data_IF_295408781782
#
_entry.id   IF_295408781782
#
_cell.length_a   1.000
_cell.length_b   1.000
_cell.length_c   1.000
_cell.angle_alpha   90.00
_cell.angle_beta   90.00
_cell.angle_gamma   90.00
#
_symmetry.space_group_name_H-M   'P 1'
#
loop_
_entity.id
_entity.type
_entity.pdbx_description
1 polymer ?
#
# COMPACT_ATOMS: atom_id res chain seq x y z
N UNK A 1 -14.99 -12.60 -10.99
CA UNK A 1 -13.93 -13.58 -10.92
C UNK A 1 -12.56 -12.55 -10.28
N UNK A 2 -12.43 -12.79 -8.95
CA UNK A 2 -11.20 -12.52 -8.33
C UNK A 2 -10.37 -12.32 -8.82
N UNK A 3 -9.33 -10.97 -9.15
CA UNK A 3 -8.19 -10.80 -9.72
C UNK A 3 -7.30 -11.15 -8.86
N UNK A 4 -6.37 -12.22 -8.80
CA UNK A 4 -5.66 -12.31 -7.58
C UNK A 4 -3.81 -11.71 -7.78
N UNK A 5 -3.94 -11.43 -9.08
CA UNK A 5 -2.64 -11.12 -9.40
C UNK A 5 -2.59 -9.52 -9.89
N UNK A 6 -1.94 -8.47 -9.47
CA UNK A 6 -1.85 -7.36 -9.42
C UNK A 6 -3.03 -6.61 -9.63
N UNK A 7 -3.55 -6.35 -8.32
CA UNK A 7 -5.17 -5.63 -8.61
C UNK A 7 -4.39 -4.42 -8.46
N UNK A 8 -5.30 -3.19 -9.32
CA UNK A 8 -5.43 -2.36 -9.66
C UNK A 8 -5.75 -1.45 -8.30
N UNK A 9 -5.55 -0.40 -8.41
CA UNK A 9 -5.94 0.44 -7.02
C UNK A 9 -7.10 0.47 -6.69
N UNK A 10 -8.31 0.07 -8.00
CA UNK A 10 -9.79 -0.11 -7.30
C UNK A 10 -10.23 -0.76 -5.50
N UNK A 11 -9.39 -1.70 -5.30
CA UNK A 11 -9.65 -2.08 -4.14
C UNK A 11 -9.02 -1.58 -2.84
N UNK A 12 -8.14 -0.33 -2.89
CA UNK A 12 -7.81 1.04 -2.28
C UNK A 12 -9.02 1.74 -2.21
N UNK A 13 -9.36 2.03 -3.51
CA UNK A 13 -10.19 3.41 -3.68
C UNK A 13 -11.08 2.94 -3.27
N UNK A 14 -12.20 2.05 -2.77
CA UNK A 14 -12.80 1.62 -2.33
C UNK A 14 -12.28 1.21 -0.63
N UNK A 15 -11.86 0.90 -0.09
CA UNK A 15 -11.13 1.27 1.32
C UNK A 15 -11.26 2.31 1.62
N UNK A 16 -10.96 3.32 0.84
CA UNK A 16 -10.64 5.37 0.94
C UNK A 16 -12.01 5.87 0.81
N UNK A 17 -12.89 4.95 0.35
CA UNK A 17 -14.68 6.00 0.66
C UNK A 17 -15.38 5.10 1.81
N UNK A 18 -14.85 4.52 2.78
CA UNK A 18 -15.32 3.97 3.96
C UNK A 18 -15.19 5.37 5.04
N UNK A 19 -16.64 5.19 5.57
CA UNK A 19 -17.24 6.48 6.47
C UNK A 19 -15.82 6.30 7.52
N UNK A 20 -14.97 5.15 7.56
CA UNK A 20 -14.28 5.79 9.04
C UNK A 20 -12.54 4.49 8.07
N UNK A 21 -11.81 5.81 7.74
CA UNK A 21 -10.65 5.33 7.67
C UNK A 21 -9.51 5.81 8.39
N UNK A 22 -8.39 5.01 8.78
CA UNK A 22 -7.12 5.04 9.30
C UNK A 22 -6.13 5.26 8.82
N UNK A 23 -5.74 6.81 8.43
CA UNK A 23 -4.43 6.17 7.64
C UNK A 23 -3.21 5.26 8.34
N UNK A 24 -2.39 4.98 7.34
CA UNK A 24 -1.80 3.83 8.06
C UNK A 24 -0.57 3.40 6.62
N UNK A 25 -0.41 4.44 5.70
CA UNK A 25 0.03 4.81 5.09
C UNK A 25 2.03 4.76 5.22
N UNK A 26 2.15 5.26 6.04
CA UNK A 26 3.58 4.92 6.52
C UNK A 26 3.98 3.59 6.90
N UNK A 27 3.48 2.95 6.30
CA UNK A 27 4.18 1.24 6.46
C UNK A 27 4.58 1.01 4.97
N UNK A 28 4.20 2.12 4.36
CA UNK A 28 5.38 1.66 3.04
C UNK A 28 6.45 2.04 3.17
N UNK A 29 6.78 3.70 3.48
CA UNK A 29 7.99 3.96 4.19
C UNK A 29 8.73 2.78 4.47
N UNK A 30 8.41 1.85 5.64
CA UNK A 30 9.08 0.77 6.04
C UNK A 30 9.37 -0.10 4.94
N UNK A 31 8.49 -0.51 4.10
CA UNK A 31 8.40 -1.06 3.01
C UNK A 31 9.60 -1.08 2.25
N UNK A 32 9.52 0.33 1.94
CA UNK A 32 10.81 1.03 0.96
C UNK A 32 11.89 0.99 1.16
N UNK A 33 11.70 0.76 2.78
CA UNK A 33 13.70 0.41 3.76
C UNK A 33 13.71 -1.02 2.95
N UNK A 34 12.73 -1.89 3.08
CA UNK A 34 12.79 -3.14 2.98
C UNK A 34 13.69 -3.55 0.90
N UNK A 35 13.07 -3.11 0.06
CA UNK A 35 12.82 -3.12 -1.26
C UNK A 35 14.35 -3.40 -1.30
N UNK A 36 15.39 -2.77 -1.36
CA UNK A 36 16.66 -2.07 -1.47
C UNK A 36 17.29 -3.39 -1.02
N UNK A 37 17.24 -4.48 -0.13
CA UNK A 37 17.76 -4.88 0.87
C UNK A 37 18.00 -6.60 0.42
N UNK A 38 18.67 -7.41 0.28
CA UNK A 38 18.13 -8.70 0.16
C UNK A 38 17.56 -9.54 1.02
N UNK A 39 17.04 -8.97 1.90
CA UNK A 39 16.04 -9.72 3.05
C UNK A 39 15.08 -8.93 3.32
N UNK A 40 14.34 -8.71 1.27
CA UNK A 40 12.71 -8.20 1.16
C UNK A 40 11.82 -9.11 1.47
N UNK A 41 11.82 -9.62 2.39
CA UNK A 41 10.59 -10.96 1.89
C UNK A 41 9.94 -10.49 3.71
N UNK A 42 8.48 -10.38 3.85
CA UNK A 42 7.41 -9.70 4.22
C UNK A 42 6.69 -10.13 5.00
N UNK A 43 6.97 -11.21 6.19
CA UNK A 43 5.79 -11.84 6.69
C UNK A 43 4.82 -11.49 7.45
N UNK A 44 3.28 -11.33 7.30
CA UNK A 44 2.36 -10.41 8.27
C UNK A 44 1.39 -11.67 9.02
N UNK A 45 1.90 -11.89 9.92
CA UNK A 45 1.82 -12.79 10.92
C UNK A 45 0.76 -12.46 12.32
N UNK A 46 -0.61 -12.01 11.54
CA UNK A 46 -1.75 -11.59 12.81
C UNK A 46 -2.84 -12.22 12.56
N UNK A 47 -3.91 -11.81 13.48
CA UNK A 47 -5.20 -12.73 13.53
C UNK A 47 -6.04 -12.49 12.69
N UNK A 48 -7.39 -12.94 12.85
CA UNK A 48 -8.74 -12.72 11.36
C UNK A 48 -8.83 -11.42 11.96
N UNK A 49 -9.61 -10.59 10.69
CA UNK A 49 -10.10 -9.01 10.82
C UNK A 49 -8.90 -7.83 11.39
N UNK A 50 -7.44 -8.11 11.66
CA UNK A 50 -6.56 -7.33 11.67
C UNK A 50 -6.07 -6.38 10.70
N UNK A 51 -6.64 -6.07 9.64
CA UNK A 51 -6.44 -5.03 8.69
C UNK A 51 -5.60 -5.91 7.77
N UNK A 52 -4.84 -6.80 7.50
CA UNK A 52 -4.35 -7.58 6.50
C UNK A 52 -4.50 -7.02 5.23
N UNK A 53 -6.35 -7.63 4.72
CA UNK A 53 -6.40 -7.23 3.28
C UNK A 53 -6.17 -6.03 2.98
N UNK A 54 -6.88 -4.93 3.88
CA UNK A 54 -6.82 -3.64 3.70
C UNK A 54 -4.90 -3.02 3.45
N UNK A 55 -4.17 -3.76 4.58
CA UNK A 55 -2.69 -3.03 4.16
C UNK A 55 -2.08 -3.97 2.78
N UNK A 56 -2.80 -5.22 2.12
CA UNK A 56 -2.25 -5.64 1.12
C UNK A 56 -2.98 -4.95 -0.24
N UNK A 57 -3.94 -4.42 -0.09
CA UNK A 57 -4.86 -3.47 -1.25
C UNK A 57 -3.90 -2.18 -0.98
N UNK A 58 -3.68 -1.51 -0.01
CA UNK A 58 -2.53 -0.54 0.11
C UNK A 58 -1.39 -0.79 -0.95
N UNK A 59 -0.21 -1.65 -0.28
CA UNK A 59 0.87 -2.19 -0.87
C UNK A 59 0.17 -2.19 -2.41
N UNK A 60 -0.18 -3.00 -2.73
CA UNK A 60 -0.95 -3.16 -4.36
C UNK A 60 -0.88 -2.22 -5.15
N UNK A 61 -1.68 -1.20 -4.40
CA UNK A 61 -2.22 -0.13 -5.29
C UNK A 61 -0.90 1.44 -5.27
N UNK A 62 0.01 0.73 -4.54
CA UNK A 62 1.12 1.66 -4.04
C UNK A 62 2.44 1.45 -5.26
N UNK A 63 2.62 0.23 -5.38
CA UNK A 63 3.78 -0.59 -6.17
C UNK A 63 3.02 -0.99 -7.59
N UNK A 64 1.87 -1.22 -7.80
CA UNK A 64 1.32 -1.29 -8.73
C UNK A 64 1.77 -0.17 -10.04
N UNK A 65 2.14 -0.96 -11.12
CA UNK A 65 3.22 -0.25 -12.50
C UNK A 65 1.93 -0.11 -12.91
N UNK A 66 0.59 -0.48 -13.04
CA UNK A 66 -0.61 0.11 -14.17
C UNK A 66 -1.26 0.93 -13.63
N UNK A 67 -0.98 1.90 -12.85
CA UNK A 67 -1.79 2.39 -11.74
C UNK A 67 -1.24 4.11 -11.30
N UNK A 68 -1.65 4.96 -11.83
CA UNK A 68 -0.88 6.49 -11.21
C UNK A 68 -1.66 6.49 -10.00
N UNK A 69 -0.25 6.08 -8.22
CA UNK A 69 -0.82 6.10 -7.10
C UNK A 69 -0.27 7.09 -6.66
N UNK A 70 0.32 8.48 -7.18
CA UNK A 70 0.61 9.63 -7.13
C UNK A 70 -0.57 10.76 -6.23
N UNK A 71 -1.73 10.76 -7.30
CA UNK A 71 -3.06 11.34 -7.08
C UNK A 71 -3.49 10.37 -5.75
N UNK A 72 -3.30 9.23 -5.84
CA UNK A 72 -4.66 8.55 -4.62
C UNK A 72 -3.70 8.42 -3.28
N UNK A 73 -2.32 8.79 -3.39
CA UNK A 73 -1.48 8.72 -1.88
C UNK A 73 -1.32 10.22 -1.23
N UNK A 74 -1.83 11.28 -2.22
CA UNK A 74 -1.27 12.48 -2.05
C UNK A 74 -1.99 13.33 -0.87
N UNK A 75 -3.06 12.90 0.03
CA UNK A 75 -3.79 13.84 0.78
C UNK A 75 -3.20 13.02 2.08
N UNK A 76 -2.51 11.38 2.29
CA UNK A 76 -2.15 10.76 2.74
C UNK A 76 -1.05 10.81 3.36
N UNK A 77 -0.28 10.34 5.00
CA UNK A 77 1.60 10.75 5.13
C UNK A 77 2.26 10.49 4.51
N UNK A 78 2.24 9.12 3.56
CA UNK A 78 3.20 8.48 2.93
C UNK A 78 3.60 9.94 1.64
N UNK A 79 3.27 10.56 1.37
CA UNK A 79 3.42 11.94 0.05
C UNK A 79 4.48 12.77 0.42
N UNK A 80 4.37 12.95 1.95
CA UNK A 80 5.27 13.66 2.53
C UNK A 80 6.97 13.05 3.22
N UNK A 81 6.38 11.98 2.76
CA UNK A 81 7.92 10.92 3.03
C UNK A 81 9.03 10.86 1.94
N UNK A 82 10.26 11.34 2.04
CA UNK A 82 11.40 11.06 1.25
C UNK A 82 10.87 9.98 0.33
N UNK A 83 11.15 8.67 0.89
CA UNK A 83 10.80 7.66 0.08
C UNK A 83 9.64 7.56 -0.51
N UNK A 84 9.28 8.40 -0.85
CA UNK A 84 7.31 8.34 -1.61
C UNK A 84 8.11 8.25 -2.93
N UNK A 85 8.65 9.17 -3.54
CA UNK A 85 8.75 8.89 -4.80
C UNK A 85 10.34 8.35 -5.19
N UNK A 86 10.93 7.95 -4.05
CA UNK A 86 12.34 7.08 -4.35
C UNK A 86 12.26 5.86 -5.08
N UNK A 87 12.78 6.24 -6.15
CA UNK A 87 12.57 5.36 -7.57
C UNK A 87 12.83 3.58 -7.27
N UNK A 88 11.86 3.08 -7.37
CA UNK A 88 12.22 1.65 -8.04
C UNK A 88 11.65 0.79 -9.38
#
# INVERSE_FOLDING_TARGET
MGIYLNPDNANFKETLSRKIYVDKTMMISVLNEFMKTDNKYLCISRPRRFGKTIAANMISAYFSKGCDFRELFAPYKIAKDQSFESNW
#
